data_IF_900436844451
#
_entry.id   IF_900436844451
#
_cell.length_a   1.000
_cell.length_b   1.000
_cell.length_c   1.000
_cell.angle_alpha   90.00
_cell.angle_beta   90.00
_cell.angle_gamma   90.00
#
_symmetry.space_group_name_H-M   'P 1'
#
loop_
_entity.id
_entity.type
_entity.pdbx_description
1 polymer ?
#
# COMPACT_ATOMS: atom_id res chain seq x y z
N UNK A 1 -3.03 -3.37 -29.81
CA UNK A 1 -1.76 -3.73 -29.66
C UNK A 1 -1.00 -3.16 -28.38
N UNK A 2 -0.83 -2.08 -28.49
CA UNK A 2 0.01 -1.18 -27.23
C UNK A 2 -0.40 -0.86 -25.93
N UNK A 3 -1.66 -0.72 -26.29
CA UNK A 3 -2.63 -0.69 -24.81
C UNK A 3 -2.77 -1.68 -24.14
N UNK A 4 -3.05 -2.78 -24.51
CA UNK A 4 -2.98 -4.47 -24.00
C UNK A 4 -1.82 -5.11 -23.08
N UNK A 5 -0.98 -4.12 -23.92
CA UNK A 5 0.96 -4.21 -23.24
C UNK A 5 0.63 -4.21 -22.13
N UNK A 6 0.19 -2.21 -22.27
CA UNK A 6 0.39 -1.41 -21.08
C UNK A 6 -0.93 -1.63 -20.11
N UNK A 7 -1.70 -2.43 -20.45
CA UNK A 7 -2.79 -2.79 -19.14
C UNK A 7 -2.09 -3.83 -18.29
N UNK A 8 -1.43 -4.71 -19.03
CA UNK A 8 -1.18 -6.61 -19.07
C UNK A 8 0.32 -6.09 -17.59
N UNK A 9 0.89 -4.77 -17.89
CA UNK A 9 2.22 -4.50 -17.21
C UNK A 9 1.49 -3.67 -16.10
N UNK A 10 0.85 -3.13 -15.96
CA UNK A 10 0.00 -2.42 -14.97
C UNK A 10 -1.02 -3.50 -13.56
N UNK A 11 -1.34 -4.10 -14.44
CA UNK A 11 -1.97 -4.85 -13.81
C UNK A 11 -1.26 -6.08 -12.76
N UNK A 12 0.11 -6.34 -13.64
CA UNK A 12 1.46 -7.02 -12.66
C UNK A 12 1.65 -6.56 -11.79
N UNK A 13 2.03 -5.56 -12.36
CA UNK A 13 2.35 -4.22 -10.90
C UNK A 13 1.86 -3.78 -9.33
N UNK A 14 0.19 -3.79 -10.07
CA UNK A 14 -0.93 -3.99 -8.84
C UNK A 14 -0.99 -4.82 -8.40
N UNK A 15 -0.90 -5.73 -8.39
CA UNK A 15 -0.39 -7.23 -8.37
C UNK A 15 0.55 -7.82 -7.00
N UNK A 16 1.52 -7.37 -8.07
CA UNK A 16 2.93 -7.36 -6.79
C UNK A 16 2.91 -6.14 -5.80
N UNK A 17 2.23 -5.51 -6.18
CA UNK A 17 2.16 -4.41 -4.85
C UNK A 17 0.85 -4.72 -3.56
N UNK A 18 0.19 -5.52 -4.08
CA UNK A 18 -0.98 -6.33 -3.42
C UNK A 18 0.07 -7.18 -2.86
N UNK A 19 0.68 -8.22 -3.35
CA UNK A 19 1.59 -9.52 -2.52
C UNK A 19 2.49 -9.08 -1.90
N UNK A 20 3.25 -7.93 -2.13
CA UNK A 20 4.10 -7.10 -1.31
C UNK A 20 2.77 -6.99 0.10
N UNK A 21 1.94 -5.89 0.02
CA UNK A 21 0.99 -5.93 1.55
C UNK A 21 0.77 -6.82 2.35
N UNK A 22 0.26 -7.71 1.18
CA UNK A 22 -0.13 -9.08 1.74
C UNK A 22 1.01 -9.64 2.51
N UNK A 23 1.95 -10.05 2.37
CA UNK A 23 3.72 -10.59 2.79
C UNK A 23 4.05 -9.53 3.77
N UNK A 24 3.96 -8.28 3.68
CA UNK A 24 4.14 -7.54 4.88
C UNK A 24 2.96 -7.69 5.95
N UNK A 25 1.73 -7.62 5.35
CA UNK A 25 0.65 -8.34 6.43
C UNK A 25 0.88 -9.45 7.32
N UNK A 26 1.53 -10.75 6.85
CA UNK A 26 1.64 -11.46 7.26
C UNK A 26 3.33 -11.92 7.94
N UNK A 27 4.49 -10.65 7.74
CA UNK A 27 5.42 -11.07 8.46
C UNK A 27 5.59 -10.19 9.40
N UNK A 28 4.40 -9.58 9.92
CA UNK A 28 3.94 -8.90 11.26
C UNK A 28 3.40 -9.57 12.42
N UNK A 29 3.96 -10.93 12.93
CA UNK A 29 4.02 -11.34 13.87
C UNK A 29 3.75 -10.60 14.97
N UNK A 30 3.21 -9.62 15.29
CA UNK A 30 3.24 -8.53 16.63
C UNK A 30 1.48 -8.63 16.60
N UNK A 31 0.95 -8.46 18.08
CA UNK A 31 -0.54 -8.77 17.77
C UNK A 31 -1.40 -7.56 16.84
N UNK A 32 -1.01 -6.97 15.92
CA UNK A 32 -1.65 -6.61 14.87
C UNK A 32 -1.16 -5.04 14.88
N UNK A 33 -0.25 -4.81 14.70
CA UNK A 33 0.28 -3.10 14.41
C UNK A 33 1.73 -3.19 13.37
N UNK A 34 1.67 -2.65 12.50
CA UNK A 34 3.08 -2.17 11.52
C UNK A 34 3.33 -0.91 12.50
N UNK A 35 4.98 -0.92 12.90
CA UNK A 35 5.58 0.65 13.23
C UNK A 35 5.32 1.44 12.18
N UNK A 36 4.49 2.79 12.62
CA UNK A 36 4.11 3.64 11.90
C UNK A 36 2.46 4.08 12.07
N UNK A 37 1.96 2.66 12.64
CA UNK A 37 0.33 3.20 12.53
C UNK A 37 0.23 3.97 13.77
N UNK A 38 -0.67 5.15 14.22
CA UNK A 38 -1.12 5.34 15.47
C UNK A 38 -2.44 4.26 15.72
N UNK A 39 -1.87 3.47 17.22
CA UNK A 39 -2.93 3.03 17.76
C UNK A 39 -2.69 3.04 19.27
N UNK A 40 -4.14 4.28 19.61
CA UNK A 40 -4.29 4.48 20.77
C UNK A 40 -5.63 3.68 21.57
N UNK A 41 -4.87 3.00 21.98
CA UNK A 41 -5.32 2.06 22.81
C UNK A 41 -6.26 2.16 24.04
N UNK A 42 -7.61 2.41 24.84
CA UNK A 42 -8.00 2.78 25.90
C UNK A 42 -9.03 2.07 26.24
N UNK A 43 -9.34 1.74 27.58
CA UNK A 43 -10.03 1.12 28.25
C UNK A 43 -12.04 0.90 27.81
N UNK A 44 -11.99 1.99 26.86
CA UNK A 44 -13.63 1.66 26.42
C UNK A 44 -13.42 2.48 24.67
N UNK A 45 -12.20 3.24 24.56
CA UNK A 45 -11.74 3.14 22.93
C UNK A 45 -10.40 2.66 22.62
N UNK A 46 -10.82 2.62 21.12
CA UNK A 46 -9.65 1.90 20.49
C UNK A 46 -9.45 3.14 19.00
N UNK A 47 -8.30 3.87 18.70
CA UNK A 47 -8.30 4.39 17.46
C UNK A 47 -7.44 3.67 16.99
N UNK A 48 -7.40 3.57 15.13
CA UNK A 48 -6.80 2.88 14.71
C UNK A 48 -6.25 3.73 13.42
N UNK A 49 -4.88 4.16 13.58
CA UNK A 49 -4.75 5.25 11.89
C UNK A 49 -3.55 4.96 11.59
N UNK A 50 -4.08 4.03 10.10
CA UNK A 50 -3.24 3.57 9.15
C UNK A 50 -1.76 4.87 8.54
N UNK A 51 -1.24 5.35 9.07
CA UNK A 51 -0.41 6.47 8.60
C UNK A 51 0.16 5.99 7.46
N UNK A 52 1.24 4.84 7.81
CA UNK A 52 2.31 3.88 7.04
C UNK A 52 2.13 3.31 5.74
N UNK A 53 0.17 3.22 5.74
CA UNK A 53 -0.47 2.59 4.42
C UNK A 53 -0.52 4.24 3.42
N UNK A 54 -1.24 4.92 4.27
CA UNK A 54 -1.47 6.06 3.21
C UNK A 54 -0.59 6.75 2.36
N UNK A 55 0.62 6.61 3.60
CA UNK A 55 1.85 7.70 2.77
C UNK A 55 2.63 6.20 2.19
N UNK A 56 2.37 5.31 2.09
CA UNK A 56 2.87 3.95 0.62
C UNK A 56 1.87 3.99 -0.31
N UNK A 57 0.81 4.23 -0.29
CA UNK A 57 -0.47 4.51 -1.29
C UNK A 57 -0.01 5.73 -1.80
N UNK A 58 0.10 6.69 -1.03
CA UNK A 58 0.67 7.97 -1.96
C UNK A 58 2.04 7.73 -2.29
N UNK A 59 2.74 7.79 -2.20
CA UNK A 59 3.78 7.30 -2.85
C UNK A 59 3.55 6.46 -3.87
N UNK A 60 3.25 5.49 -4.11
CA UNK A 60 2.58 4.39 -4.96
C UNK A 60 2.14 5.04 -6.51
N UNK A 61 1.16 5.90 -6.18
CA UNK A 61 -0.11 6.95 -6.63
C UNK A 61 0.62 7.56 -7.66
N UNK A 62 1.50 8.55 -6.96
CA UNK A 62 2.42 9.67 -7.07
C UNK A 62 3.66 9.12 -7.90
N UNK A 63 4.05 7.89 -7.74
CA UNK A 63 5.49 7.37 -8.69
C UNK A 63 4.50 6.59 -9.86
N UNK A 64 3.11 6.27 -10.35
CA UNK A 64 2.90 5.95 -11.40
C UNK A 64 2.07 7.42 -11.70
N UNK A 65 1.43 7.98 -11.24
CA UNK A 65 0.73 8.96 -11.86
C UNK A 65 2.26 9.80 -12.57
N UNK A 66 3.36 10.45 -12.24
CA UNK A 66 4.83 10.76 -12.35
C UNK A 66 5.46 10.34 -13.88
N UNK A 67 5.29 8.66 -13.53
CA UNK A 67 5.15 8.22 -15.32
C UNK A 67 4.00 7.91 -16.44
N UNK A 68 3.25 8.01 -15.55
CA UNK A 68 1.89 8.30 -17.11
C UNK A 68 2.32 9.81 -17.32
N UNK A 69 2.44 10.70 -16.45
CA UNK A 69 2.34 11.86 -17.07
C UNK A 69 2.84 12.40 -17.54
N UNK A 70 4.53 11.87 -17.81
CA UNK A 70 5.49 12.44 -18.96
C UNK A 70 5.66 11.11 -19.77
N UNK A 71 4.52 11.09 -20.64
CA UNK A 71 4.15 10.85 -21.95
C UNK A 71 3.11 11.84 -22.65
#
# INVERSE_FOLDING_TARGET
MQWTAKALIFSGLALICLGALLLAAQKISFPGRLPGDIYIKSEKFSFYFPLATCLLISLAASLLFRIFSRR
#
